data_IF_186607081676
#
_entry.id   IF_186607081676
#
_cell.length_a   1.000
_cell.length_b   1.000
_cell.length_c   1.000
_cell.angle_alpha   90.00
_cell.angle_beta   90.00
_cell.angle_gamma   90.00
#
_symmetry.space_group_name_H-M   'P 1'
#
loop_
_entity.id
_entity.type
_entity.pdbx_description
1 polymer ?
#
# COMPACT_ATOMS: atom_id res chain seq x y z
N UNK A 1 -19.61 -0.28 -34.87
CA UNK A 1 -18.79 0.59 -33.68
C UNK A 1 -18.95 1.87 -33.88
N UNK A 2 -18.61 2.89 -33.92
CA UNK A 2 -18.44 4.15 -34.48
C UNK A 2 -16.48 4.20 -33.91
N UNK A 3 -15.63 4.09 -34.62
CA UNK A 3 -13.89 4.26 -34.31
C UNK A 3 -14.16 4.98 -32.92
N UNK A 4 -14.61 6.22 -32.34
CA UNK A 4 -14.70 6.22 -30.98
C UNK A 4 -15.04 5.82 -30.29
N UNK A 5 -16.00 4.51 -30.41
CA UNK A 5 -16.76 3.70 -29.28
C UNK A 5 -15.16 3.12 -28.76
N UNK A 6 -15.00 2.19 -29.85
CA UNK A 6 -13.96 1.32 -29.70
C UNK A 6 -12.57 1.95 -29.02
N UNK A 7 -12.41 3.13 -29.66
CA UNK A 7 -11.31 3.91 -28.76
C UNK A 7 -11.69 3.90 -27.11
N UNK A 8 -12.41 4.16 -26.97
CA UNK A 8 -13.00 4.18 -25.26
C UNK A 8 -13.12 2.63 -24.98
N UNK A 9 -13.61 1.85 -25.43
CA UNK A 9 -13.94 0.20 -24.61
C UNK A 9 -11.92 -0.26 -24.95
N UNK A 10 -11.18 0.46 -25.73
CA UNK A 10 -9.75 -0.02 -25.34
C UNK A 10 -8.81 0.83 -24.43
N UNK A 11 -9.37 2.20 -24.00
CA UNK A 11 -8.65 2.85 -22.74
C UNK A 11 -9.23 2.18 -21.50
N UNK A 12 -10.32 2.36 -21.52
CA UNK A 12 -11.15 0.86 -20.53
C UNK A 12 -10.48 -0.02 -20.05
N UNK A 13 -10.10 -0.59 -21.37
CA UNK A 13 -9.72 -2.03 -21.19
C UNK A 13 -7.89 -2.17 -20.68
N UNK A 14 -7.26 -1.02 -21.14
CA UNK A 14 -6.06 -0.42 -20.91
C UNK A 14 -5.65 -0.30 -19.39
N UNK A 15 -6.87 0.43 -18.72
CA UNK A 15 -7.34 0.58 -17.80
C UNK A 15 -7.55 -0.52 -16.06
N UNK A 16 -7.25 -1.66 -16.95
CA UNK A 16 -7.79 -2.86 -16.87
C UNK A 16 -9.48 -2.91 -15.89
N UNK A 17 -10.21 -2.10 -16.44
CA UNK A 17 -11.65 -2.10 -16.46
C UNK A 17 -12.47 -3.11 -17.60
N UNK A 18 -13.48 -3.85 -17.23
CA UNK A 18 -14.43 -4.83 -17.80
C UNK A 18 -15.34 -4.12 -17.93
N UNK A 19 -15.92 -3.51 -19.19
CA UNK A 19 -16.83 -3.54 -19.87
C UNK A 19 -17.31 -4.43 -21.07
N UNK A 20 -18.80 -4.83 -21.41
CA UNK A 20 -18.99 -5.50 -22.69
C UNK A 20 -19.35 -4.45 -23.77
N UNK A 21 -19.61 -3.55 -23.09
CA UNK A 21 -19.97 -2.15 -24.28
C UNK A 21 -19.89 -0.84 -23.33
N UNK A 22 -19.09 0.18 -24.09
CA UNK A 22 -18.97 1.19 -23.72
C UNK A 22 -20.42 2.32 -23.43
N UNK A 23 -21.11 2.22 -22.77
CA UNK A 23 -22.26 3.65 -22.72
C UNK A 23 -21.78 5.08 -22.22
N UNK A 24 -22.10 5.59 -23.72
CA UNK A 24 -21.46 7.23 -23.71
C UNK A 24 -22.51 8.25 -23.45
N UNK A 25 -23.22 7.94 -23.10
CA UNK A 25 -24.92 8.83 -22.41
C UNK A 25 -24.29 10.23 -21.25
N UNK A 26 -23.19 10.31 -21.09
CA UNK A 26 -22.62 11.29 -19.91
C UNK A 26 -22.85 10.91 -18.53
N UNK A 27 -23.51 9.74 -18.52
CA UNK A 27 -23.87 9.11 -16.60
C UNK A 27 -22.63 8.65 -15.83
N UNK A 28 -22.56 8.46 -14.87
CA UNK A 28 -21.53 7.10 -14.46
C UNK A 28 -21.97 5.97 -14.54
N UNK A 29 -20.99 5.44 -15.13
CA UNK A 29 -21.20 4.08 -15.34
C UNK A 29 -20.29 3.11 -14.31
N UNK A 30 -20.98 2.28 -13.31
CA UNK A 30 -19.89 1.07 -12.39
C UNK A 30 -19.78 -0.24 -13.46
N UNK A 31 -18.31 -0.68 -13.07
CA UNK A 31 -17.65 -1.54 -13.88
C UNK A 31 -16.98 -2.21 -13.36
N UNK A 32 -16.87 -3.93 -13.57
CA UNK A 32 -15.88 -4.96 -13.04
C UNK A 32 -14.46 -4.32 -13.19
N UNK A 33 -13.53 -5.18 -12.56
CA UNK A 33 -11.91 -4.51 -12.85
C UNK A 33 -11.49 -5.98 -13.31
N UNK A 34 -10.24 -6.33 -14.11
CA UNK A 34 -9.84 -7.51 -14.90
C UNK A 34 -9.54 -8.53 -13.85
N UNK A 35 -9.26 -8.17 -12.42
CA UNK A 35 -8.92 -9.53 -11.51
C UNK A 35 -10.57 -9.58 -10.82
N UNK A 36 -11.24 -8.42 -10.66
CA UNK A 36 -12.91 -9.05 -9.73
C UNK A 36 -13.60 -8.64 -11.05
N UNK A 37 -14.28 -9.45 -12.23
CA UNK A 37 -14.59 -8.74 -13.22
C UNK A 37 -16.45 -8.64 -12.64
N UNK A 38 -16.92 -9.15 -11.79
CA UNK A 38 -18.22 -9.23 -11.18
C UNK A 38 -18.30 -7.63 -9.71
N UNK A 39 -17.34 -7.31 -9.88
CA UNK A 39 -17.68 -6.28 -9.10
C UNK A 39 -17.78 -4.80 -9.38
N UNK A 40 -17.77 -3.82 -8.61
CA UNK A 40 -18.09 -2.47 -8.87
C UNK A 40 -17.10 -1.29 -8.41
N UNK A 41 -16.05 -1.80 -8.43
CA UNK A 41 -14.72 -1.22 -8.19
C UNK A 41 -13.77 -0.97 -9.38
N UNK A 42 -14.75 -0.63 -10.18
CA UNK A 42 -14.25 0.37 -11.24
C UNK A 42 -15.42 1.34 -11.90
N UNK A 43 -15.50 2.45 -12.95
CA UNK A 43 -16.15 3.33 -12.72
C UNK A 43 -15.87 4.57 -14.17
N UNK A 44 -16.67 4.65 -15.21
CA UNK A 44 -16.49 5.45 -16.44
C UNK A 44 -17.69 6.50 -16.60
N UNK A 45 -17.47 7.77 -17.24
CA UNK A 45 -18.45 8.44 -18.06
C UNK A 45 -17.60 8.87 -19.26
N UNK A 46 -18.71 8.48 -20.42
CA UNK A 46 -18.01 8.98 -21.63
C UNK A 46 -19.18 9.97 -22.47
N UNK A 47 -18.83 10.55 -23.06
CA UNK A 47 -19.36 11.59 -24.41
C UNK A 47 -18.72 11.30 -25.57
N UNK A 48 -19.74 11.57 -26.40
CA UNK A 48 -19.87 11.14 -28.21
C UNK A 48 -19.55 12.95 -28.69
N UNK A 49 -20.42 13.49 -28.10
CA UNK A 49 -20.66 15.01 -28.81
C UNK A 49 -19.23 15.59 -28.83
N UNK A 50 -18.55 16.38 -29.25
CA UNK A 50 -17.68 16.89 -29.52
C UNK A 50 -17.14 17.74 -28.19
N UNK A 51 -15.70 17.78 -28.34
CA UNK A 51 -14.73 17.12 -28.06
C UNK A 51 -15.07 16.01 -27.20
N UNK A 52 -15.40 14.35 -28.55
CA UNK A 52 -15.44 13.22 -28.00
C UNK A 52 -14.52 12.86 -26.67
N UNK A 53 -15.15 12.26 -25.33
CA UNK A 53 -14.46 12.18 -24.41
C UNK A 53 -14.79 11.36 -23.35
N UNK A 54 -13.58 10.92 -22.37
CA UNK A 54 -14.06 9.58 -21.95
C UNK A 54 -12.87 9.61 -20.18
N UNK A 55 -13.71 9.43 -19.03
CA UNK A 55 -12.95 9.45 -18.25
C UNK A 55 -13.14 8.39 -17.35
N UNK A 56 -12.35 7.33 -16.57
CA UNK A 56 -12.65 6.60 -15.96
C UNK A 56 -11.43 6.41 -14.23
N UNK A 57 -11.88 5.69 -13.93
CA UNK A 57 -11.34 5.28 -12.41
C UNK A 57 -11.15 3.74 -12.08
N UNK A 58 -10.16 3.38 -11.59
CA UNK A 58 -10.25 1.83 -10.94
C UNK A 58 -9.89 2.16 -9.19
N UNK A 59 -10.67 2.00 -8.82
CA UNK A 59 -10.34 1.82 -7.26
C UNK A 59 -9.56 0.83 -6.54
N UNK A 60 -9.48 -0.27 -7.13
CA UNK A 60 -8.11 -1.45 -7.00
C UNK A 60 -6.83 -1.05 -7.62
N UNK A 61 -6.73 -0.53 -8.26
CA UNK A 61 -5.37 0.01 -9.13
C UNK A 61 -5.03 1.12 -8.69
N UNK A 62 -5.91 2.24 -8.21
CA UNK A 62 -5.82 3.34 -8.02
C UNK A 62 -5.37 4.14 -9.48
N UNK A 63 -5.81 3.56 -10.74
CA UNK A 63 -5.34 4.14 -11.68
C UNK A 63 -7.04 5.30 -12.48
N UNK A 64 -6.97 6.21 -12.73
CA UNK A 64 -7.77 7.23 -13.04
C UNK A 64 -6.93 8.08 -13.95
N UNK A 65 -7.95 8.60 -15.34
CA UNK A 65 -7.68 9.10 -16.53
C UNK A 65 -8.42 9.44 -16.88
N UNK A 66 -8.32 9.93 -18.23
CA UNK A 66 -9.25 10.84 -19.13
C UNK A 66 -8.29 10.56 -20.36
N UNK A 67 -9.49 10.29 -21.32
CA UNK A 67 -8.77 10.53 -22.89
C UNK A 67 -10.02 11.63 -23.50
N UNK A 68 -9.28 12.26 -24.81
CA UNK A 68 -10.38 13.20 -25.81
C UNK A 68 -9.75 12.78 -26.97
N UNK A 69 -10.85 12.46 -27.97
CA UNK A 69 -10.79 12.46 -29.32
C UNK A 69 -9.82 13.89 -30.17
N UNK A 70 -9.48 14.53 -29.63
CA UNK A 70 -9.35 15.92 -30.14
C UNK A 70 -7.95 16.04 -29.59
N UNK A 71 -6.63 16.46 -30.20
CA UNK A 71 -5.72 17.08 -29.51
C UNK A 71 -5.49 17.95 -28.78
N UNK A 72 -5.01 18.58 -27.60
CA UNK A 72 -4.64 19.60 -27.02
C UNK A 72 -4.88 20.55 -27.46
N UNK A 73 -3.82 21.00 -28.90
CA UNK A 73 -3.62 21.89 -29.66
C UNK A 73 -4.41 22.28 -30.63
N UNK A 74 -5.10 21.31 -30.97
CA UNK A 74 -6.49 21.57 -32.35
C UNK A 74 -7.80 21.76 -31.55
N UNK A 75 -7.37 22.13 -29.88
CA UNK A 75 -8.69 22.27 -29.62
C UNK A 75 -9.20 23.96 -28.85
N UNK A 76 -9.93 24.35 -29.34
CA UNK A 76 -10.24 25.62 -28.89
C UNK A 76 -10.61 25.81 -27.21
N UNK A 77 -10.27 27.50 -26.64
CA UNK A 77 -10.52 27.45 -25.26
C UNK A 77 -11.50 27.42 -24.32
N UNK A 78 -12.51 27.48 -25.58
CA UNK A 78 -14.42 27.04 -25.06
C UNK A 78 -13.94 25.07 -25.03
N UNK A 79 -13.75 24.30 -25.87
CA UNK A 79 -13.21 23.06 -25.43
C UNK A 79 -12.86 22.24 -24.61
N UNK A 80 -11.53 23.33 -24.43
CA UNK A 80 -10.44 23.03 -23.05
C UNK A 80 -11.45 23.11 -22.19
N UNK A 81 -12.23 24.24 -21.85
CA UNK A 81 -13.35 23.90 -20.27
C UNK A 81 -14.28 23.16 -20.25
N UNK A 82 -14.31 22.90 -21.20
CA UNK A 82 -15.57 21.98 -21.77
C UNK A 82 -15.23 20.71 -21.12
N UNK A 83 -14.37 20.52 -21.57
CA UNK A 83 -13.53 19.09 -21.10
C UNK A 83 -13.32 19.52 -19.54
N UNK A 84 -12.37 20.30 -19.53
CA UNK A 84 -12.14 20.20 -17.69
C UNK A 84 -13.42 20.24 -17.04
N UNK A 85 -14.77 21.20 -17.53
CA UNK A 85 -16.13 20.79 -16.36
C UNK A 85 -16.16 19.11 -16.25
N UNK A 86 -16.18 18.65 -17.63
CA UNK A 86 -17.01 17.54 -17.22
C UNK A 86 -16.18 16.25 -17.02
N UNK A 87 -14.72 16.22 -16.84
CA UNK A 87 -13.67 15.71 -15.63
C UNK A 87 -14.02 16.32 -14.55
N UNK A 88 -14.38 17.20 -13.71
CA UNK A 88 -14.51 17.99 -12.89
C UNK A 88 -15.93 17.06 -12.01
N UNK A 89 -16.93 17.19 -12.71
CA UNK A 89 -18.22 16.85 -12.97
C UNK A 89 -17.99 15.27 -12.55
N UNK A 90 -17.54 14.54 -13.20
CA UNK A 90 -17.28 13.49 -13.33
C UNK A 90 -16.39 12.70 -12.14
N UNK A 91 -15.50 13.08 -11.57
CA UNK A 91 -14.76 13.42 -10.52
C UNK A 91 -15.66 13.12 -9.01
N UNK A 92 -16.50 14.21 -9.32
CA UNK A 92 -17.19 14.63 -8.48
C UNK A 92 -18.74 13.93 -8.11
N UNK A 93 -19.26 13.63 -9.29
CA UNK A 93 -20.34 12.25 -9.22
C UNK A 93 -19.65 10.72 -8.39
N UNK A 94 -18.61 10.54 -8.93
CA UNK A 94 -17.98 9.06 -8.72
C UNK A 94 -17.18 9.58 -7.14
N UNK A 95 -17.10 10.69 -6.42
CA UNK A 95 -16.40 10.87 -5.27
C UNK A 95 -17.60 11.01 -4.13
N UNK A 96 -18.80 11.75 -4.48
CA UNK A 96 -20.33 11.63 -4.13
C UNK A 96 -21.00 10.14 -3.71
N UNK A 97 -21.23 9.34 -4.94
CA UNK A 97 -21.19 8.04 -4.74
C UNK A 97 -20.99 6.85 -4.00
N UNK A 98 -19.27 7.40 -4.01
CA UNK A 98 -18.82 6.10 -3.26
C UNK A 98 -18.49 6.81 -2.26
N UNK A 99 -18.50 8.06 -1.59
CA UNK A 99 -19.28 8.70 -0.11
C UNK A 99 -20.23 7.67 0.45
N UNK A 100 -21.55 7.79 -0.82
CA UNK A 100 -22.80 7.14 -0.16
C UNK A 100 -22.78 5.94 -0.02
N UNK A 101 -21.66 4.96 -0.61
CA UNK A 101 -21.51 3.71 -0.77
C UNK A 101 -21.19 2.94 0.73
N UNK A 102 -19.78 4.15 0.95
CA UNK A 102 -18.82 4.49 2.41
C UNK A 102 -19.82 4.40 3.63
N UNK A 103 -20.98 5.33 3.44
CA UNK A 103 -21.63 5.73 5.10
C UNK A 103 -22.79 4.50 4.92
N UNK A 104 -23.38 3.97 3.56
CA UNK A 104 -24.05 2.56 4.07
C UNK A 104 -23.87 1.73 4.43
N UNK A 105 -22.34 1.24 3.96
CA UNK A 105 -21.44 0.27 4.60
C UNK A 105 -21.31 0.47 5.83
N UNK A 106 -20.91 1.74 6.48
CA UNK A 106 -20.45 2.08 7.95
C UNK A 106 -21.90 2.02 8.86
N UNK A 107 -22.79 2.19 8.48
CA UNK A 107 -24.39 1.89 9.02
C UNK A 107 -24.66 0.66 9.29
N UNK A 108 -24.44 -0.46 7.85
CA UNK A 108 -24.63 -1.68 7.71
C UNK A 108 -23.31 -2.51 9.17
N UNK A 109 -21.96 -1.97 9.08
CA UNK A 109 -21.09 -2.34 9.79
C UNK A 109 -21.26 -2.42 11.05
N UNK A 110 -21.84 -0.69 11.84
CA UNK A 110 -22.26 -0.82 13.19
C UNK A 110 -23.22 -1.33 13.11
N UNK A 111 -24.73 -1.88 12.85
CA UNK A 111 -25.76 -2.98 12.94
C UNK A 111 -25.10 -4.26 13.43
N UNK A 112 -24.64 -4.96 12.11
CA UNK A 112 -23.67 -5.99 12.35
C UNK A 112 -22.89 -6.54 13.77
N UNK A 113 -22.01 -5.30 14.16
CA UNK A 113 -21.23 -5.24 15.10
C UNK A 113 -22.03 -5.14 16.29
N UNK A 114 -23.10 -4.63 16.72
CA UNK A 114 -24.26 -4.50 17.44
C UNK A 114 -24.83 -5.61 17.96
N UNK A 115 -25.18 -6.19 17.09
CA UNK A 115 -25.96 -7.71 16.80
C UNK A 115 -25.35 -9.11 17.14
N UNK A 116 -24.03 -8.89 16.78
CA UNK A 116 -23.10 -9.76 17.34
C UNK A 116 -22.25 -10.16 19.07
N UNK A 117 -22.07 -11.84 19.03
CA UNK A 117 -21.73 -11.62 20.73
C UNK A 117 -19.86 -11.70 20.36
N UNK A 118 -19.25 -11.79 21.86
CA UNK A 118 -18.16 -11.85 21.99
C UNK A 118 -17.78 -13.09 21.38
N UNK A 119 -16.61 -13.02 20.45
CA UNK A 119 -15.88 -14.03 20.35
C UNK A 119 -15.15 -14.90 21.49
N UNK A 120 -15.15 -15.88 21.27
CA UNK A 120 -14.45 -16.94 22.28
C UNK A 120 -13.31 -17.60 21.42
N UNK A 121 -12.04 -18.01 22.39
CA UNK A 121 -11.32 -19.18 22.15
C UNK A 121 -11.54 -20.40 21.31
N UNK A 122 -12.89 -20.70 21.45
CA UNK A 122 -13.68 -22.21 20.82
C UNK A 122 -14.00 -21.70 19.01
N UNK A 123 -13.89 -20.54 18.93
CA UNK A 123 -14.02 -20.63 17.12
C UNK A 123 -12.82 -21.11 16.46
N UNK A 124 -12.60 -22.25 15.87
CA UNK A 124 -12.10 -23.22 15.04
C UNK A 124 -10.70 -22.26 14.31
N UNK A 125 -11.14 -20.89 14.14
CA UNK A 125 -9.47 -20.05 13.32
C UNK A 125 -9.04 -19.99 14.74
N UNK A 126 -9.22 -19.32 15.65
CA UNK A 126 -8.67 -18.53 16.73
C UNK A 126 -7.48 -19.90 17.69
N UNK A 127 -8.30 -20.77 17.74
CA UNK A 127 -8.09 -22.09 18.31
C UNK A 127 -6.50 -22.68 16.99
N UNK A 128 -7.20 -22.62 15.92
CA UNK A 128 -6.02 -23.17 14.79
C UNK A 128 -4.76 -22.13 14.94
N UNK A 129 -4.84 -20.83 15.53
CA UNK A 129 -4.06 -20.21 15.45
C UNK A 129 -3.34 -19.66 16.84
N UNK A 130 -3.83 -20.36 17.51
CA UNK A 130 -3.43 -20.24 18.77
C UNK A 130 -3.20 -19.05 19.61
N UNK A 131 -4.04 -17.91 18.97
CA UNK A 131 -4.71 -16.91 19.84
C UNK A 131 -5.91 -16.06 19.97
N UNK A 132 -5.94 -15.75 20.94
CA UNK A 132 -7.31 -15.27 21.73
C UNK A 132 -7.72 -13.87 20.66
N UNK A 133 -9.49 -13.97 21.07
CA UNK A 133 -10.28 -13.19 20.25
C UNK A 133 -9.65 -11.79 20.29
N UNK A 134 -9.33 -11.01 21.44
CA UNK A 134 -8.77 -9.78 21.79
C UNK A 134 -10.15 -8.98 21.73
N UNK A 135 -11.29 -8.88 21.74
CA UNK A 135 -12.27 -8.47 21.34
C UNK A 135 -12.95 -8.11 20.12
N UNK A 136 -12.60 -9.34 19.71
CA UNK A 136 -13.38 -9.28 18.22
C UNK A 136 -14.78 -9.99 18.79
N UNK A 137 -15.28 -10.03 17.97
CA UNK A 137 -17.21 -10.38 17.76
C UNK A 137 -17.08 -11.39 16.80
N UNK A 138 -18.55 -12.09 17.05
CA UNK A 138 -18.76 -13.83 16.27
C UNK A 138 -20.28 -13.26 15.76
N UNK A 139 -20.25 -13.20 14.15
CA UNK A 139 -21.28 -13.06 13.56
C UNK A 139 -22.50 -14.11 13.93
N UNK A 140 -23.82 -13.99 13.70
CA UNK A 140 -25.08 -15.19 13.91
C UNK A 140 -24.34 -16.24 12.93
N UNK A 141 -23.78 -16.06 11.47
CA UNK A 141 -23.09 -17.02 10.33
C UNK A 141 -21.79 -17.84 11.17
N UNK A 142 -21.33 -17.52 12.91
CA UNK A 142 -20.08 -18.37 12.75
C UNK A 142 -19.01 -17.38 12.40
N UNK A 143 -18.75 -16.50 11.77
CA UNK A 143 -17.49 -16.01 11.15
C UNK A 143 -17.23 -14.91 12.62
N UNK A 144 -15.88 -15.05 12.16
CA UNK A 144 -14.96 -14.13 13.33
C UNK A 144 -15.39 -12.55 12.80
N UNK A 145 -15.47 -11.80 13.01
CA UNK A 145 -15.71 -10.10 13.10
C UNK A 145 -14.62 -9.11 13.21
N UNK A 146 -13.92 -8.69 12.76
CA UNK A 146 -12.76 -8.20 12.83
C UNK A 146 -13.08 -6.18 12.66
N UNK A 147 -13.06 -4.97 13.29
CA UNK A 147 -13.28 -3.99 12.97
C UNK A 147 -12.28 -3.34 12.10
N UNK A 148 -12.93 -2.17 11.54
CA UNK A 148 -12.30 -1.30 10.59
C UNK A 148 -12.40 -0.34 10.88
N UNK A 149 -11.05 0.38 11.73
CA UNK A 149 -11.55 1.38 12.31
C UNK A 149 -10.66 2.65 11.31
N UNK A 150 -10.77 3.71 11.62
CA UNK A 150 -10.59 4.81 11.16
C UNK A 150 -9.76 5.63 11.55
N UNK A 151 -8.85 6.40 11.64
CA UNK A 151 -7.92 7.72 12.08
C UNK A 151 -8.46 7.95 13.64
N UNK A 152 -9.88 8.28 14.20
CA UNK A 152 -10.55 8.45 14.83
C UNK A 152 -10.91 7.64 15.65
N UNK A 153 -10.74 6.33 15.61
CA UNK A 153 -11.01 4.96 15.94
C UNK A 153 -12.74 4.49 15.55
N UNK A 154 -13.05 5.25 14.89
CA UNK A 154 -14.42 4.73 14.39
C UNK A 154 -14.59 3.51 13.62
N UNK A 155 -15.42 2.28 13.86
CA UNK A 155 -15.48 1.75 12.99
C UNK A 155 -16.05 2.17 11.53
N UNK A 156 -15.37 1.63 10.28
CA UNK A 156 -16.07 2.04 9.14
C UNK A 156 -16.15 0.96 7.94
N UNK A 157 -15.89 -0.48 8.65
CA UNK A 157 -16.20 -1.60 7.60
C UNK A 157 -15.71 -2.75 8.54
N UNK A 158 -16.00 -3.57 8.24
CA UNK A 158 -16.06 -5.14 9.07
C UNK A 158 -14.75 -6.10 7.97
N UNK A 159 -14.10 -6.89 8.53
CA UNK A 159 -13.37 -8.02 8.09
C UNK A 159 -14.14 -9.25 8.64
N UNK A 160 -14.67 -10.07 7.74
CA UNK A 160 -14.87 -11.73 8.14
C UNK A 160 -13.97 -12.28 8.21
N UNK A 161 -13.62 -13.17 8.94
CA UNK A 161 -13.05 -14.07 8.93
C UNK A 161 -13.77 -15.63 9.11
N UNK A 162 -14.23 -16.94 8.30
CA UNK A 162 -14.38 -18.03 8.85
C UNK A 162 -13.70 -19.06 9.42
N UNK A 163 -14.45 -20.12 9.67
CA UNK A 163 -13.54 -21.27 10.48
C UNK A 163 -12.56 -21.75 9.72
N UNK A 164 -11.87 -21.58 8.26
CA UNK A 164 -11.34 -21.87 7.04
C UNK A 164 -10.30 -21.07 7.05
N UNK A 165 -10.34 -19.44 8.15
CA UNK A 165 -9.45 -18.40 7.67
C UNK A 165 -9.75 -17.27 6.47
N UNK A 166 -10.71 -18.07 5.59
CA UNK A 166 -10.90 -17.19 4.81
C UNK A 166 -11.20 -15.50 4.87
N UNK A 167 -10.63 -14.84 4.47
CA UNK A 167 -10.84 -13.53 4.89
C UNK A 167 -11.43 -12.57 3.70
N UNK A 168 -12.69 -12.03 4.49
CA UNK A 168 -13.99 -11.17 3.24
C UNK A 168 -14.31 -9.53 3.72
N UNK A 169 -13.86 -8.68 3.31
CA UNK A 169 -14.64 -7.77 3.94
C UNK A 169 -16.58 -7.23 3.30
N UNK A 170 -16.91 -6.68 4.13
CA UNK A 170 -18.09 -6.02 4.26
C UNK A 170 -18.03 -5.08 2.79
N UNK A 171 -18.92 -5.81 1.46
CA UNK A 171 -18.82 -5.31 0.82
C UNK A 171 -19.39 -3.76 0.92
N UNK A 172 -19.05 -2.69 -0.08
CA UNK A 172 -18.86 -1.38 -0.15
C UNK A 172 -18.60 -0.88 0.75
N UNK A 173 -17.43 -1.37 1.97
CA UNK A 173 -17.24 -0.76 3.05
C UNK A 173 -15.51 -0.18 2.80
N UNK A 174 -15.44 0.76 3.32
CA UNK A 174 -14.11 1.58 3.30
C UNK A 174 -13.10 0.72 3.98
N UNK A 175 -11.71 0.21 3.17
CA UNK A 175 -10.69 -0.46 3.77
C UNK A 175 -9.31 0.19 3.90
N UNK A 176 -9.50 1.06 2.80
CA UNK A 176 -7.88 1.94 2.70
C UNK A 176 -8.21 3.22 4.12
N UNK A 177 -6.55 2.86 4.21
CA UNK A 177 -6.06 3.86 5.54
C UNK A 177 -7.33 2.92 7.07
N UNK A 178 -7.93 2.19 6.74
CA UNK A 178 -8.86 1.29 8.10
C UNK A 178 -7.44 0.25 8.57
N UNK A 179 -7.69 0.14 10.24
CA UNK A 179 -7.05 -0.81 10.64
C UNK A 179 -7.86 -1.57 11.86
N UNK A 180 -6.86 -2.11 12.54
CA UNK A 180 -7.62 -2.86 14.05
C UNK A 180 -6.51 -2.69 14.83
N UNK A 181 -6.66 -2.40 16.31
CA UNK A 181 -6.22 -2.06 16.94
C UNK A 181 -5.91 -2.82 18.59
N UNK A 182 -4.95 -3.47 18.51
CA UNK A 182 -4.40 -4.20 20.31
C UNK A 182 -3.81 -2.89 21.27
N UNK A 183 -4.51 -2.63 21.94
CA UNK A 183 -3.71 -1.85 22.71
C UNK A 183 -2.83 -2.47 23.57
N UNK A 184 -1.49 -1.54 23.97
CA UNK A 184 -0.94 -2.24 25.51
C UNK A 184 -0.93 -2.81 26.39
N UNK A 185 -0.91 -4.32 26.42
CA UNK A 185 -1.63 -4.79 27.57
C UNK A 185 -1.15 -4.16 28.83
N UNK A 186 -0.44 -3.18 29.36
CA UNK A 186 0.36 -2.58 30.44
C UNK A 186 -0.67 -1.15 30.36
N UNK A 187 -1.42 -0.84 29.35
CA UNK A 187 -2.19 0.30 28.88
C UNK A 187 -1.45 1.35 28.23
N UNK A 188 0.13 1.17 28.59
CA UNK A 188 0.97 2.50 27.69
C UNK A 188 1.01 3.00 26.87
N UNK A 189 1.01 4.38 26.74
CA UNK A 189 0.79 4.84 25.45
C UNK A 189 2.28 5.12 24.70
N UNK A 190 3.88 5.13 25.58
CA UNK A 190 4.85 5.37 25.18
C UNK A 190 5.40 4.27 24.73
N UNK A 191 5.34 3.06 24.76
CA UNK A 191 6.16 1.71 24.42
C UNK A 191 5.89 1.77 23.04
N UNK A 192 6.76 0.95 22.34
CA UNK A 192 6.76 0.55 20.59
C UNK A 192 5.20 0.38 20.82
N UNK A 193 5.11 0.47 19.20
CA UNK A 193 3.50 0.36 18.43
C UNK A 193 4.01 -0.50 17.09
N UNK A 194 4.32 -1.50 17.16
CA UNK A 194 3.85 -2.46 15.96
C UNK A 194 2.48 -2.41 14.67
N UNK A 195 3.11 -2.36 13.54
CA UNK A 195 2.19 -2.39 12.64
C UNK A 195 2.35 -3.82 12.05
N UNK A 196 1.40 -4.53 12.12
CA UNK A 196 1.25 -5.79 10.98
C UNK A 196 0.12 -5.64 9.95
N UNK A 197 0.28 -6.94 9.32
CA UNK A 197 -0.58 -7.25 8.16
C UNK A 197 -2.03 -8.05 8.94
N UNK A 198 -1.52 -9.00 8.94
CA UNK A 198 -3.07 -9.32 9.52
C UNK A 198 -3.32 -10.09 11.07
N UNK A 199 -4.37 -10.23 11.18
CA UNK A 199 -5.07 -10.11 12.52
C UNK A 199 -4.31 -11.44 13.55
N UNK A 200 -4.08 -12.91 13.51
CA UNK A 200 -3.29 -13.81 13.71
C UNK A 200 -1.90 -13.29 13.90
N UNK A 201 -1.28 -12.63 12.88
CA UNK A 201 0.19 -11.72 12.94
C UNK A 201 0.11 -11.03 14.19
N UNK A 202 -0.85 -9.90 14.08
CA UNK A 202 -0.62 -8.81 15.17
C UNK A 202 -1.18 -9.51 16.61
N UNK A 203 -2.23 -10.37 16.80
CA UNK A 203 -2.51 -10.87 17.97
C UNK A 203 -1.42 -12.24 18.78
N UNK A 204 -0.17 -12.67 17.58
CA UNK A 204 1.08 -13.20 17.99
C UNK A 204 1.49 -12.38 18.70
N UNK A 205 2.27 -11.45 17.65
CA UNK A 205 3.19 -10.30 18.23
C UNK A 205 2.16 -9.84 19.57
N UNK A 206 1.20 -9.04 19.75
CA UNK A 206 0.70 -8.67 20.91
C UNK A 206 1.24 -9.74 22.19
N UNK A 207 0.69 -11.08 22.03
CA UNK A 207 1.01 -12.22 22.53
C UNK A 207 2.25 -12.02 23.59
N UNK A 208 3.14 -11.79 22.41
CA UNK A 208 4.84 -12.00 22.60
C UNK A 208 5.58 -10.70 23.56
N UNK A 209 5.07 -9.76 23.20
CA UNK A 209 5.27 -8.55 23.24
C UNK A 209 5.03 -7.49 24.51
N UNK A 210 3.54 -7.61 24.47
CA UNK A 210 3.09 -7.36 25.27
C UNK A 210 2.42 -5.38 24.93
N UNK A 211 3.20 -5.17 23.43
CA UNK A 211 3.34 -3.71 22.94
C UNK A 211 1.89 -3.80 22.31
N UNK A 212 1.64 -2.45 21.87
CA UNK A 212 0.45 -2.26 21.07
C UNK A 212 0.51 -2.70 19.55
N UNK A 213 -0.32 -2.96 19.00
CA UNK A 213 -0.65 -3.49 17.25
C UNK A 213 -1.16 -2.73 16.77
N UNK A 214 -1.17 -2.21 15.43
CA UNK A 214 -1.87 -2.04 14.40
C UNK A 214 -2.24 -3.03 13.79
N UNK A 215 -3.12 -3.71 13.36
CA UNK A 215 -3.46 -4.68 12.01
C UNK A 215 -3.98 -3.51 10.39
N UNK A 216 -3.11 -4.11 9.45
CA UNK A 216 -3.44 -3.10 8.39
C UNK A 216 -4.53 -3.75 7.53
N UNK A 217 -4.69 -5.14 7.92
CA UNK A 217 -5.69 -6.15 6.87
C UNK A 217 -4.54 -6.52 5.64
N UNK A 218 -4.01 -6.15 5.00
CA UNK A 218 -3.28 -6.50 3.90
C UNK A 218 -1.80 -5.54 3.68
N UNK A 219 -0.68 -6.18 2.86
CA UNK A 219 0.60 -5.42 2.53
C UNK A 219 0.02 -3.67 1.68
N UNK A 220 -0.96 -3.82 0.75
CA UNK A 220 -1.21 -2.39 0.11
C UNK A 220 -2.11 -1.51 1.01
N UNK A 221 -2.13 -2.16 2.58
CA UNK A 221 -2.65 -0.41 3.48
C UNK A 221 -1.08 -0.42 4.22
N UNK A 222 -0.23 -1.34 4.45
CA UNK A 222 0.68 -1.30 5.49
C UNK A 222 1.31 0.54 5.60
N UNK A 223 1.50 0.70 4.18
CA UNK A 223 1.99 2.30 4.33
C UNK A 223 1.05 3.85 4.69
N UNK A 224 -0.15 3.39 4.29
CA UNK A 224 -1.33 4.31 4.73
C UNK A 224 -1.29 4.02 6.06
N UNK A 225 -1.56 3.02 6.78
CA UNK A 225 -1.56 2.97 8.16
C UNK A 225 -0.30 3.44 8.80
N UNK A 226 0.75 2.98 8.67
CA UNK A 226 2.40 3.40 9.17
C UNK A 226 2.20 5.10 9.02
N UNK A 227 1.68 5.97 7.39
CA UNK A 227 1.79 7.17 7.80
C UNK A 227 0.82 7.74 9.02
N UNK A 228 -0.34 7.28 8.97
CA UNK A 228 -1.40 7.56 9.87
C UNK A 228 -0.87 7.39 10.90
N UNK A 229 -0.04 6.23 11.93
CA UNK A 229 0.37 6.13 12.81
C UNK A 229 1.66 6.98 13.56
N UNK A 230 2.20 7.57 12.48
CA UNK A 230 3.23 8.14 12.81
C UNK A 230 2.77 10.10 12.49
N UNK A 231 1.72 10.33 12.07
CA UNK A 231 1.48 11.64 12.87
C UNK A 231 0.24 11.58 13.37
N UNK A 232 -0.26 10.74 14.07
CA UNK A 232 -0.78 10.65 15.27
C UNK A 232 0.30 10.30 16.48
N UNK A 233 1.03 9.89 16.32
CA UNK A 233 2.22 9.36 17.32
C UNK A 233 3.70 9.75 17.10
N UNK A 234 4.13 10.97 16.82
CA UNK A 234 5.17 11.21 16.14
C UNK A 234 6.53 10.97 16.72
N UNK A 235 6.74 10.59 18.17
CA UNK A 235 7.89 10.66 18.86
C UNK A 235 7.75 8.88 18.85
N UNK A 236 6.76 8.28 18.80
CA UNK A 236 6.66 6.76 19.12
C UNK A 236 7.69 6.26 18.24
N UNK A 237 8.24 5.16 19.04
CA UNK A 237 8.87 4.20 18.28
C UNK A 237 7.85 3.78 17.22
N UNK A 238 8.13 3.53 16.61
CA UNK A 238 7.15 2.23 15.46
C UNK A 238 7.51 1.28 14.55
N UNK A 239 7.28 0.01 14.31
CA UNK A 239 8.24 -1.16 13.66
C UNK A 239 6.89 -1.65 13.18
N UNK A 240 7.55 -1.72 11.94
CA UNK A 240 7.07 -2.35 10.65
C UNK A 240 6.82 -4.41 11.19
N UNK A 241 6.47 -4.94 10.93
CA UNK A 241 6.60 -6.29 10.96
C UNK A 241 6.11 -6.76 10.04
N UNK A 242 7.04 -7.61 9.15
CA UNK A 242 6.75 -7.91 7.76
C UNK A 242 6.57 -9.82 7.64
N UNK A 243 5.39 -9.78 7.23
CA UNK A 243 5.43 -11.49 6.57
C UNK A 243 6.50 -11.79 5.63
N UNK A 244 7.23 -12.80 5.76
CA UNK A 244 8.27 -12.99 4.81
C UNK A 244 7.85 -14.41 3.46
N UNK A 245 7.19 -13.68 2.63
CA UNK A 245 6.91 -14.27 1.30
C UNK A 245 8.08 -15.03 0.14
N UNK A 246 8.79 -15.41 1.15
CA UNK A 246 10.27 -16.00 0.28
C UNK A 246 10.02 -16.76 -1.24
N UNK A 247 8.83 -17.51 -0.89
CA UNK A 247 8.63 -18.21 -2.38
C UNK A 247 7.75 -18.31 -3.39
N UNK A 248 7.26 -15.93 -3.44
CA UNK A 248 6.48 -15.88 -4.31
C UNK A 248 7.52 -15.11 -5.71
N UNK A 249 6.90 -15.47 -6.39
CA UNK A 249 7.37 -14.90 -7.51
C UNK A 249 6.80 -14.04 -8.85
N UNK A 250 7.51 -12.71 -9.21
CA UNK A 250 7.41 -12.14 -10.38
C UNK A 250 6.74 -12.77 -11.40
N UNK A 251 5.81 -12.54 -12.11
CA UNK A 251 5.36 -12.89 -13.55
C UNK A 251 6.60 -13.55 -14.60
N UNK A 252 7.45 -12.48 -14.06
CA UNK A 252 8.72 -12.94 -15.01
C UNK A 252 9.69 -13.83 -14.61
N UNK A 253 9.19 -14.56 -13.39
CA UNK A 253 10.05 -15.56 -12.73
C UNK A 253 11.15 -15.13 -11.39
N UNK A 254 11.05 -13.81 -11.66
CA UNK A 254 12.03 -13.27 -10.64
C UNK A 254 11.80 -13.37 -9.48
N UNK A 255 12.55 -13.76 -8.16
CA UNK A 255 12.36 -13.91 -6.77
C UNK A 255 11.57 -12.16 -6.40
N UNK A 256 10.26 -12.39 -5.39
CA UNK A 256 9.47 -11.50 -4.66
C UNK A 256 9.30 -11.89 -3.76
N UNK A 257 9.17 -10.65 -1.91
CA UNK A 257 8.60 -10.79 -1.06
C UNK A 257 7.79 -9.67 -0.99
N UNK A 258 6.15 -9.39 -1.23
CA UNK A 258 6.12 -8.46 -1.60
C UNK A 258 5.35 -7.66 0.17
N UNK A 259 5.42 -8.48 0.87
CA UNK A 259 5.32 -8.44 2.55
C UNK A 259 6.45 -7.83 2.59
N UNK A 260 7.84 -7.81 2.49
CA UNK A 260 8.86 -7.36 2.95
C UNK A 260 9.33 -6.03 2.46
N UNK A 261 9.22 -5.63 1.16
CA UNK A 261 8.94 -4.58 0.38
C UNK A 261 7.97 -3.59 0.82
N UNK A 262 6.66 -4.22 1.13
CA UNK A 262 6.13 -3.24 1.55
C UNK A 262 6.17 -2.47 3.14
N UNK A 263 6.57 -3.35 4.03
CA UNK A 263 6.82 -3.34 5.41
C UNK A 263 7.82 -2.13 5.35
N UNK A 264 8.85 -2.48 4.14
CA UNK A 264 10.44 -1.95 4.20
C UNK A 264 10.23 -0.23 3.47
N UNK A 265 9.60 -0.46 2.62
CA UNK A 265 9.06 0.85 1.91
C UNK A 265 8.06 1.94 3.14
N UNK A 266 7.47 1.00 3.94
CA UNK A 266 6.68 2.34 4.68
C UNK A 266 7.59 2.41 5.82
N UNK A 267 8.56 1.69 6.91
CA UNK A 267 8.93 1.79 7.73
C UNK A 267 10.49 2.62 7.08
N UNK A 268 10.74 3.33 6.08
CA UNK A 268 11.41 3.98 5.54
C UNK A 268 10.86 5.36 5.08
N UNK A 269 9.48 5.35 4.91
CA UNK A 269 8.75 6.79 4.16
C UNK A 269 8.44 6.87 6.16
N UNK A 270 8.26 6.75 7.24
CA UNK A 270 7.92 7.18 8.46
C UNK A 270 9.33 7.56 8.96
N UNK A 271 10.61 6.77 8.88
CA UNK A 271 11.44 7.26 10.13
C UNK A 271 11.34 5.91 10.96
N UNK A 272 10.46 4.83 10.59
CA UNK A 272 10.33 3.42 11.97
C UNK A 272 11.09 2.46 11.26
N UNK A 273 11.39 1.47 12.19
CA UNK A 273 11.99 -0.04 12.39
C UNK A 273 11.41 -1.04 11.56
N UNK A 274 12.25 -1.89 11.39
CA UNK A 274 11.56 -3.08 10.29
C UNK A 274 11.90 -4.71 11.29
N UNK A 275 11.23 -5.30 11.35
CA UNK A 275 11.37 -6.43 11.79
C UNK A 275 10.63 -7.27 10.87
N UNK A 276 11.72 -8.36 10.18
CA UNK A 276 11.17 -9.43 9.13
C UNK A 276 11.21 -10.87 9.52
N UNK A 277 9.89 -11.37 9.66
CA UNK A 277 9.48 -12.90 10.22
C UNK A 277 11.17 -13.82 9.71
N UNK A 278 11.61 -14.28 10.85
CA UNK A 278 13.03 -15.75 9.93
C UNK A 278 11.99 -16.72 8.89
N UNK A 279 12.85 -17.11 7.91
CA UNK A 279 11.95 -18.10 7.78
C UNK A 279 12.02 -19.15 8.08
N UNK A 280 10.98 -20.14 7.99
CA UNK A 280 10.94 -21.82 8.69
C UNK A 280 10.94 -22.55 7.68
N UNK A 281 11.88 -23.52 7.94
CA UNK A 281 12.36 -24.59 7.28
C UNK A 281 12.10 -24.29 5.62
N UNK A 282 12.68 -23.07 5.36
CA UNK A 282 13.12 -22.42 3.90
C UNK A 282 11.96 -21.78 3.30
N UNK A 283 10.72 -21.96 3.90
CA UNK A 283 9.18 -21.91 3.07
C UNK A 283 8.98 -19.72 4.05
N UNK A 284 8.32 -19.60 3.10
CA UNK A 284 7.15 -18.44 3.74
C UNK A 284 6.61 -18.47 5.37
N UNK A 285 6.61 -17.48 6.05
CA UNK A 285 6.38 -17.43 7.28
C UNK A 285 5.96 -15.92 7.40
N UNK A 286 4.70 -16.26 8.32
CA UNK A 286 4.53 -14.55 9.42
C UNK A 286 4.55 -14.83 10.84
N UNK A 287 4.41 -14.09 11.56
CA UNK A 287 4.66 -13.75 12.91
C UNK A 287 3.94 -15.15 13.55
N UNK A 288 2.74 -15.41 13.51
CA UNK A 288 1.91 -16.40 14.01
C UNK A 288 2.57 -17.89 13.52
N UNK A 289 3.32 -17.77 12.20
CA UNK A 289 3.69 -19.48 12.06
C UNK A 289 4.78 -19.40 12.78
N UNK A 290 5.89 -18.69 13.10
CA UNK A 290 6.66 -18.24 14.41
C UNK A 290 6.16 -18.79 15.52
N UNK A 291 5.40 -17.85 15.89
CA UNK A 291 4.61 -18.27 17.39
C UNK A 291 4.22 -19.71 17.60
N UNK A 292 3.90 -20.44 16.47
CA UNK A 292 3.08 -22.27 16.63
C UNK A 292 4.23 -22.60 16.16
N UNK A 293 4.97 -22.07 15.37
CA UNK A 293 6.59 -23.83 15.26
C UNK A 293 7.19 -23.52 15.85
N UNK A 294 7.31 -22.42 17.00
CA UNK A 294 8.82 -22.02 17.66
C UNK A 294 8.58 -22.10 19.30
N UNK A 295 8.06 -20.42 19.69
CA UNK A 295 7.32 -19.49 20.82
C UNK A 295 7.29 -18.43 20.62
N UNK A 296 6.05 -17.97 21.24
CA UNK A 296 6.09 -16.48 21.48
C UNK A 296 7.14 -15.62 22.09
N UNK A 297 8.02 -16.37 22.33
CA UNK A 297 9.79 -15.96 22.90
C UNK A 297 10.66 -15.87 21.68
N UNK A 298 10.25 -16.42 20.20
CA UNK A 298 11.16 -16.13 19.11
C UNK A 298 10.63 -15.03 18.86
N UNK A 299 9.20 -14.87 18.51
CA UNK A 299 8.23 -13.68 18.15
C UNK A 299 8.81 -12.63 19.10
N UNK A 300 9.25 -12.70 20.50
CA UNK A 300 9.83 -11.07 21.57
C UNK A 300 11.17 -11.05 20.45
N UNK A 301 11.63 -11.83 20.63
CA UNK A 301 13.14 -11.81 20.30
C UNK A 301 13.68 -10.98 18.85
N UNK A 302 13.05 -11.40 17.93
CA UNK A 302 12.89 -11.13 16.68
C UNK A 302 12.23 -9.51 16.59
N UNK A 303 11.20 -9.20 17.44
CA UNK A 303 11.26 -7.54 17.34
C UNK A 303 12.64 -6.88 17.90
N UNK A 304 12.99 -7.45 19.51
CA UNK A 304 13.76 -6.71 20.28
C UNK A 304 15.51 -6.62 19.28
N UNK A 305 14.75 -7.47 18.68
CA UNK A 305 16.55 -7.65 17.86
C UNK A 305 16.14 -6.51 17.18
N UNK A 306 15.61 -6.06 16.39
CA UNK A 306 15.00 -5.31 15.47
C UNK A 306 14.98 -3.91 15.74
N UNK A 307 14.80 -3.49 16.83
CA UNK A 307 14.96 -2.49 17.87
C UNK A 307 15.92 -2.26 18.52
N UNK A 308 17.06 -3.00 18.50
CA UNK A 308 18.73 -2.51 18.85
C UNK A 308 18.97 -2.83 17.18
N UNK A 309 19.24 -3.37 16.72
CA UNK A 309 20.34 -3.10 15.24
C UNK A 309 19.82 -1.23 15.00
N UNK A 310 18.27 -1.50 14.86
CA UNK A 310 18.00 0.29 14.09
C UNK A 310 18.53 1.50 15.16
N UNK A 311 18.70 0.84 16.52
CA UNK A 311 19.49 2.21 17.34
C UNK A 311 20.50 2.19 17.28
N UNK A 312 21.52 1.01 17.06
CA UNK A 312 22.81 0.76 16.45
C UNK A 312 22.53 2.14 15.01
N UNK A 313 22.32 1.74 14.00
CA UNK A 313 22.12 2.37 12.94
C UNK A 313 21.88 4.23 12.86
N UNK A 314 21.29 4.62 14.00
CA UNK A 314 20.90 6.28 14.09
C UNK A 314 22.46 6.67 15.29
N UNK A 315 22.82 5.70 15.63
CA UNK A 315 24.32 6.59 16.28
C UNK A 315 25.09 5.96 15.40
N UNK A 316 25.33 5.52 14.45
CA UNK A 316 26.23 5.85 13.42
C UNK A 316 26.77 6.79 12.84
N UNK A 317 26.32 8.36 12.85
CA UNK A 317 26.57 9.57 13.18
C UNK A 317 28.07 9.74 14.02
N UNK A 318 28.58 9.17 13.32
CA UNK A 318 30.36 9.18 13.95
C UNK A 318 30.36 10.45 14.13
N UNK A 319 30.53 11.55 15.11
CA UNK A 319 31.06 12.51 15.61
C UNK A 319 32.29 12.42 15.72
N UNK A 320 33.10 12.70 14.70
CA UNK A 320 34.89 12.79 15.10
C UNK A 320 35.33 14.37 14.90
N UNK A 321 35.91 14.59 16.34
CA UNK A 321 36.98 16.07 16.07
C UNK A 321 37.59 16.11 14.83
N UNK A 322 38.71 17.42 14.79
CA UNK A 322 38.90 17.96 13.59
C UNK A 322 40.38 16.86 13.31
N UNK A 323 40.74 16.40 14.19
CA UNK A 323 42.01 15.88 14.11
C UNK A 323 41.93 14.29 13.94
N UNK A 324 41.01 14.22 14.39
CA UNK A 324 40.67 12.78 13.90
C UNK A 324 40.18 12.24 12.53
N UNK A 325 39.26 13.33 12.04
CA UNK A 325 38.96 13.84 10.58
C UNK A 325 40.21 13.78 9.61
N UNK A 326 41.29 14.86 10.09
CA UNK A 326 42.45 14.73 8.99
C UNK A 326 43.12 13.64 9.24
N UNK A 327 43.17 13.15 10.09
CA UNK A 327 44.08 11.53 9.95
C UNK A 327 43.09 10.29 9.40
N UNK A 328 42.06 10.42 8.78
CA UNK A 328 41.31 9.94 8.47
C UNK A 328 41.53 9.43 6.86
N UNK A 329 42.14 7.87 6.53
CA UNK A 329 42.62 7.85 4.69
C UNK A 329 40.81 8.20 4.47
N UNK A 330 40.56 8.34 3.81
CA UNK A 330 39.08 9.06 3.07
C UNK A 330 39.66 8.53 1.64
N UNK A 331 38.94 7.68 1.16
CA UNK A 331 39.18 6.55 -0.05
C UNK A 331 39.00 7.94 -1.28
N UNK A 332 39.20 8.16 -2.40
CA UNK A 332 38.60 9.52 -3.07
C UNK A 332 37.50 8.51 -4.01
N UNK A 333 36.19 9.36 -4.42
CA UNK A 333 35.28 9.00 -4.46
C UNK A 333 35.16 8.96 -6.25
N UNK A 334 34.56 7.00 -6.01
CA UNK A 334 34.52 6.75 -7.19
C UNK A 334 33.69 7.39 -8.13
N UNK A 335 33.87 7.34 -9.54
CA UNK A 335 33.37 7.94 -10.77
C UNK A 335 32.34 6.92 -11.58
N UNK A 336 31.36 7.12 -12.08
CA UNK A 336 30.49 6.36 -12.88
C UNK A 336 30.82 6.77 -14.67
N UNK A 337 31.06 7.79 -14.37
CA UNK A 337 31.90 8.64 -15.22
C UNK A 337 32.79 9.68 -14.78
N UNK A 338 34.08 9.38 -15.46
CA UNK A 338 35.33 10.07 -15.09
C UNK A 338 34.87 11.48 -15.51
N UNK A 339 35.53 12.56 -15.53
CA UNK A 339 35.34 13.26 -13.79
C UNK A 339 33.73 14.03 -13.25
N UNK A 340 32.84 13.54 -14.49
CA UNK A 340 32.04 14.62 -14.18
C UNK A 340 30.82 13.68 -13.44
N UNK A 341 30.62 12.14 -13.22
CA UNK A 341 29.45 11.57 -12.99
C UNK A 341 30.08 10.80 -11.86
N UNK A 342 29.77 11.38 -10.91
CA UNK A 342 30.50 10.23 -9.16
C UNK A 342 29.70 9.03 -8.83
N UNK A 343 29.77 8.25 -8.35
CA UNK A 343 29.36 7.30 -7.98
C UNK A 343 28.52 7.90 -6.61
N UNK A 344 27.33 7.28 -6.51
CA UNK A 344 26.01 7.80 -5.79
C UNK A 344 25.93 9.37 -5.55
N UNK A 345 26.45 9.95 -6.64
CA UNK A 345 26.09 11.22 -6.96
C UNK A 345 25.04 12.05 -7.98
N UNK A 346 24.36 13.19 -7.68
CA UNK A 346 23.63 13.72 -8.48
C UNK A 346 24.00 14.69 -9.10
N UNK A 347 23.83 14.74 -10.38
CA UNK A 347 24.25 15.20 -11.75
C UNK A 347 23.17 15.80 -12.68
N UNK A 348 22.94 16.94 -12.64
CA UNK A 348 21.78 18.03 -13.50
C UNK A 348 22.56 18.10 -15.09
N UNK A 349 21.64 17.81 -16.13
CA UNK A 349 22.12 18.37 -17.54
C UNK A 349 21.38 19.12 -17.93
N UNK A 350 21.74 20.46 -17.98
CA UNK A 350 20.93 21.55 -18.37
C UNK A 350 21.70 22.17 -19.57
N UNK A 351 20.36 22.12 -20.25
CA UNK A 351 20.51 23.33 -21.69
C UNK A 351 18.93 23.65 -22.31
N UNK A 352 19.08 24.65 -23.48
CA UNK A 352 17.85 24.70 -24.03
C UNK A 352 16.81 23.71 -24.76
N UNK A 353 15.69 23.85 -24.57
CA UNK A 353 14.81 22.76 -25.12
C UNK A 353 15.19 22.54 -26.62
N UNK A 354 15.42 21.62 -27.25
CA UNK A 354 15.16 21.12 -28.53
C UNK A 354 17.55 20.47 -28.84
N UNK A 355 17.94 21.35 -27.45
CA UNK A 355 19.39 20.94 -27.89
C UNK A 355 20.09 19.78 -27.59
N UNK A 356 18.90 18.39 -27.54
CA UNK A 356 19.49 16.84 -27.55
C UNK A 356 19.97 15.89 -26.49
N UNK A 357 18.91 17.14 -25.35
CA UNK A 357 19.79 16.17 -24.15
C UNK A 357 19.57 15.28 -23.85
N UNK A 358 18.07 14.62 -24.11
CA UNK A 358 17.53 13.02 -24.46
C UNK A 358 18.83 12.38 -25.21
N UNK A 359 19.68 12.51 -26.36
CA UNK A 359 20.54 11.80 -26.86
C UNK A 359 21.90 11.78 -25.78
N UNK A 360 22.05 12.96 -25.80
CA UNK A 360 23.25 13.05 -24.45
C UNK A 360 23.55 12.26 -23.24
N UNK A 361 22.24 12.23 -22.74
CA UNK A 361 22.15 11.57 -21.17
C UNK A 361 21.85 9.80 -21.79
N UNK A 362 21.28 9.61 -22.62
CA UNK A 362 21.07 8.23 -23.70
C UNK A 362 22.58 7.47 -23.70
N UNK A 363 23.64 8.64 -24.81
CA UNK A 363 24.99 8.14 -24.67
C UNK A 363 25.84 8.08 -23.17
N UNK A 364 25.37 8.77 -22.54
CA UNK A 364 25.69 8.71 -21.13
C UNK A 364 25.60 7.25 -20.63
N UNK A 365 24.80 6.93 -20.65
CA UNK A 365 24.09 6.37 -20.05
C UNK A 365 24.59 4.55 -20.26
N UNK A 366 24.60 4.50 -21.79
CA UNK A 366 25.01 3.32 -22.43
C UNK A 366 26.73 3.52 -22.45
N UNK A 367 27.51 4.36 -22.21
CA UNK A 367 28.66 4.53 -22.08
C UNK A 367 29.20 3.89 -20.69
N UNK A 368 28.22 4.57 -19.75
CA UNK A 368 28.16 3.80 -18.19
C UNK A 368 28.49 2.11 -18.53
N UNK A 369 27.08 1.44 -18.97
CA UNK A 369 26.30 0.48 -19.10
C UNK A 369 27.38 -0.60 -19.81
N UNK A 370 28.22 0.01 -20.57
CA UNK A 370 29.31 -0.32 -21.74
C UNK A 370 30.99 -0.75 -21.08
N UNK A 371 30.88 -0.06 -20.11
CA UNK A 371 32.31 0.41 -19.74
C UNK A 371 33.08 1.15 -21.17
N UNK A 372 32.41 2.04 -21.85
CA UNK A 372 33.22 2.88 -22.80
C UNK A 372 33.13 4.36 -22.34
N UNK A 373 33.88 4.83 -23.20
CA UNK A 373 33.60 6.69 -23.31
C UNK A 373 32.94 7.49 -23.92
N UNK A 374 32.55 8.57 -23.64
CA UNK A 374 31.64 9.27 -23.98
C UNK A 374 32.60 10.66 -24.74
N UNK A 375 32.19 11.04 -25.65
CA UNK A 375 32.48 12.41 -26.13
C UNK A 375 34.07 12.49 -26.68
N UNK A 376 34.91 11.19 -27.15
CA UNK A 376 35.97 10.84 -27.15
C UNK A 376 36.59 10.17 -26.23
#
# INVERSE_FOLDING_TARGET
MSNTSQQFADRIREAGLVVTHVEADGLLHRCGTTDKPNSHDGAYKAFLDAPASIWWKNWRTGDEGSWCGKSGKDMTTAEREALKARIAEAKEAAAKEQAERYAKATELAGKLWEAAHAATDAHPYLARKEVPPFGLKQAQDGRLMVPVLDAAGTPQSLQFIDADGEKRFLSGGRTAGGYFSLPARDGSKDGPLLIAEGYATGASLHLATGYAVLVAFNTGNLLTVARMARKQYPDREIILCADNDVETRKPDGAPWNPGVEAASKAAATIGGKLAICPSIDGGKADFNDLHMRRSLEAVRQTVEKAREENSTALHSLRVVDIAELLSLRIPPRGHLLYPVIPEQGLCMLFAERGMGKTFAALHVAYAIASGGTVFG
#
